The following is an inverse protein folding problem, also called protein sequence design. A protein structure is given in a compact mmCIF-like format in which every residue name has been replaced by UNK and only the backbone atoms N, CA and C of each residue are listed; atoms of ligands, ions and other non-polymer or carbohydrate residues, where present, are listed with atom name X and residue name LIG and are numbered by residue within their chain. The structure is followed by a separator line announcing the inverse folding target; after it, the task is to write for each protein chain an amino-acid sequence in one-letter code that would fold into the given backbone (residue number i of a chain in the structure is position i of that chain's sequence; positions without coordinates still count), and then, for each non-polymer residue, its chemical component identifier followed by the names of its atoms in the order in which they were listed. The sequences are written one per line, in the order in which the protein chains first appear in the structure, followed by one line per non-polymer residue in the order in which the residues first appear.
data_IF_230946157983
#
_entry.id   IF_230946157983
#
_cell.length_a   1.000
_cell.length_b   1.000
_cell.length_c   1.000
_cell.angle_alpha   90.00
_cell.angle_beta   90.00
_cell.angle_gamma   90.00
#
_symmetry.space_group_name_H-M   'P 1'
#
loop_
_entity.id
_entity.type
_entity.pdbx_description
1 polymer ?
#
# COMPACT_ATOMS: atom_id res chain seq x y z
N UNK A 1 -6.35 -6.65 10.50
CA UNK A 1 -6.35 -5.92 9.46
C UNK A 1 -6.17 -7.39 8.66
N UNK A 2 -7.12 -7.38 7.17
CA UNK A 2 -7.61 -8.52 6.56
C UNK A 2 -5.59 -8.63 5.47
N UNK A 3 -5.74 -10.37 5.74
CA UNK A 3 -4.06 -10.77 4.91
C UNK A 3 -4.34 -11.08 3.77
N UNK A 4 -3.36 -11.08 2.52
CA UNK A 4 -3.74 -11.32 1.17
C UNK A 4 -4.36 -12.89 0.76
N UNK A 5 -3.73 -13.45 2.08
CA UNK A 5 -4.99 -14.79 2.29
C UNK A 5 -5.99 -14.90 2.12
N UNK A 6 -6.55 -14.16 2.92
CA UNK A 6 -8.21 -13.84 3.08
C UNK A 6 -8.94 -13.27 1.82
N UNK A 7 -8.34 -12.37 0.76
CA UNK A 7 -8.20 -11.38 -0.15
C UNK A 7 -8.06 -11.83 -1.89
N UNK A 8 -7.74 -12.81 -2.50
CA UNK A 8 -7.54 -13.07 -3.86
C UNK A 8 -7.58 -12.29 -4.89
N UNK A 9 -6.76 -11.95 -5.44
CA UNK A 9 -6.87 -10.67 -6.41
C UNK A 9 -5.68 -10.15 -5.74
N UNK A 10 -5.39 -9.69 -4.72
CA UNK A 10 -3.90 -8.83 -3.66
C UNK A 10 -2.99 -9.18 -3.48
N UNK A 11 -2.52 -10.41 -4.32
CA UNK A 11 -1.20 -11.20 -4.10
C UNK A 11 -0.13 -10.02 -4.83
N UNK A 12 -0.20 -9.81 -5.73
CA UNK A 12 0.98 -8.53 -5.81
C UNK A 12 0.33 -7.33 -6.03
N UNK A 13 -0.42 -6.96 -4.88
CA UNK A 13 -0.86 -5.26 -4.75
C UNK A 13 -0.01 -4.52 -4.18
N UNK A 14 0.24 -5.15 -3.02
CA UNK A 14 1.52 -4.42 -2.24
C UNK A 14 2.51 -4.15 -2.97
N UNK A 15 3.34 -4.65 -3.99
CA UNK A 15 4.46 -5.23 -4.72
C UNK A 15 4.22 -3.68 -5.78
N UNK A 16 3.10 -3.54 -6.56
CA UNK A 16 2.45 -2.48 -7.19
C UNK A 16 2.46 -1.41 -7.09
N UNK A 17 1.79 -1.12 -5.61
CA UNK A 17 1.83 0.20 -4.84
C UNK A 17 3.44 0.46 -4.85
N UNK A 18 4.02 -0.13 -4.47
CA UNK A 18 5.50 0.17 -4.65
C UNK A 18 6.59 0.53 -5.47
N UNK A 19 6.15 -0.60 -6.58
CA UNK A 19 6.36 0.05 -8.15
C UNK A 19 6.41 1.11 -8.29
N UNK A 20 4.31 1.70 -8.48
CA UNK A 20 4.40 2.77 -8.92
C UNK A 20 4.33 3.88 -7.86
N UNK A 21 4.92 4.06 -6.78
CA UNK A 21 5.21 5.20 -5.66
C UNK A 21 7.13 5.05 -6.65
N UNK A 22 7.29 4.20 -6.75
CA UNK A 22 9.28 4.84 -7.14
C UNK A 22 9.36 5.06 -8.42
N UNK A 23 8.45 4.34 -9.23
CA UNK A 23 7.82 5.14 -11.03
C UNK A 23 7.62 6.49 -10.99
N UNK A 24 6.90 7.30 -9.68
CA UNK A 24 6.67 8.53 -9.72
C UNK A 24 7.78 9.50 -8.77
N UNK A 25 8.79 8.69 -8.29
CA UNK A 25 10.04 9.21 -7.78
C UNK A 25 9.57 9.55 -6.17
N UNK A 26 8.50 8.96 -5.63
CA UNK A 26 7.91 9.77 -4.39
C UNK A 26 8.36 9.01 -3.33
N UNK A 27 8.93 9.25 -2.39
CA UNK A 27 9.02 9.12 -1.18
C UNK A 27 7.98 8.11 -0.65
N UNK A 28 8.06 7.33 0.51
CA UNK A 28 7.05 6.38 1.39
C UNK A 28 6.58 7.73 2.02
N UNK A 29 6.56 8.63 2.53
CA UNK A 29 6.32 9.40 3.75
C UNK A 29 5.52 10.29 2.46
N UNK A 30 5.95 10.77 1.62
CA UNK A 30 5.35 12.06 0.81
C UNK A 30 4.10 10.80 0.28
N UNK A 31 4.10 9.81 0.11
CA UNK A 31 2.76 9.25 -0.62
C UNK A 31 1.58 8.92 0.22
N UNK A 32 2.14 8.74 1.67
CA UNK A 32 1.45 8.37 2.72
C UNK A 32 0.56 10.09 3.47
N UNK A 33 1.29 10.95 3.01
CA UNK A 33 0.93 12.28 3.48
C UNK A 33 -0.71 12.59 2.16
N UNK A 34 -0.14 12.49 0.93
CA UNK A 34 -1.16 12.64 -0.09
C UNK A 34 -2.22 11.82 0.34
N UNK A 35 -2.07 10.51 0.51
CA UNK A 35 -3.31 9.56 1.07
C UNK A 35 -3.73 9.46 2.50
N UNK A 36 -3.16 10.17 3.28
CA UNK A 36 -3.84 10.87 4.73
C UNK A 36 -4.01 9.64 5.29
N UNK A 37 -2.62 8.87 5.03
CA UNK A 37 -2.34 7.81 5.95
C UNK A 37 -0.94 7.69 6.72
N UNK A 38 -0.77 6.94 7.45
CA UNK A 38 0.82 6.42 8.30
C UNK A 38 1.34 6.20 7.09
N UNK A 39 2.82 6.31 7.63
CA UNK A 39 3.74 5.80 6.45
C UNK A 39 4.44 4.92 6.56
N UNK A 40 4.18 4.43 8.01
CA UNK A 40 4.80 3.13 8.54
C UNK A 40 2.98 1.79 8.23
N UNK A 41 1.80 2.86 7.59
CA UNK A 41 0.91 1.63 7.39
C UNK A 41 1.04 1.52 5.71
N UNK A 42 1.57 2.43 5.46
CA UNK A 42 1.81 2.11 3.85
C UNK A 42 2.83 1.45 3.32
N UNK A 43 4.19 1.34 5.13
CA UNK A 43 5.69 0.15 4.46
C UNK A 43 4.33 -0.99 4.80
N UNK A 44 3.54 -1.54 5.67
CA UNK A 44 3.13 -3.15 5.56
C UNK A 44 2.36 -3.25 4.37
N UNK A 45 1.63 -2.40 3.63
CA UNK A 45 0.99 -2.77 2.31
C UNK A 45 1.88 -2.73 1.69
N UNK A 46 3.10 -2.12 1.51
CA UNK A 46 3.35 -2.50 0.09
C UNK A 46 4.93 -4.09 0.64
N UNK A 47 4.70 -4.39 1.76
CA UNK A 47 5.92 -5.14 2.13
C UNK A 47 5.56 -6.39 2.41
N UNK A 48 4.32 -6.39 3.37
CA UNK A 48 4.08 -7.35 4.22
C UNK A 48 2.34 -8.05 4.05
N UNK A 49 2.20 -8.10 2.89
CA UNK A 49 0.66 -8.37 2.54
C UNK A 49 -0.41 -7.81 3.72
N UNK A 50 -0.49 -6.41 3.69
CA UNK A 50 -1.59 -5.88 4.71
C UNK A 50 -2.47 -5.59 3.40
N UNK A 51 -3.46 -6.02 3.25
CA UNK A 51 -4.66 -5.26 3.01
C UNK A 51 -5.40 -4.08 3.06
N UNK A 52 -5.36 -3.04 2.57
CA UNK A 52 -5.70 -1.56 3.03
C UNK A 52 -7.14 -1.29 3.08
N UNK A 53 -7.75 -0.65 4.01
CA UNK A 53 -9.10 -0.19 3.48
C UNK A 53 -9.89 0.00 2.75
N UNK A 54 -10.85 0.09 2.24
CA UNK A 54 -11.57 0.82 0.84
C UNK A 54 -10.94 2.09 0.54
N UNK A 55 -11.20 3.31 1.95
CA UNK A 55 -11.00 4.41 1.60
C UNK A 55 -9.87 5.03 0.97
N UNK A 56 -8.46 3.63 0.96
CA UNK A 56 -7.29 4.31 1.01
C UNK A 56 -6.96 3.36 -0.75
N UNK A 57 -8.15 3.06 -0.76
CA UNK A 57 -7.89 2.59 -2.35
C UNK A 57 -8.58 3.51 -3.47
N UNK A 58 -9.41 4.20 -3.12
CA UNK A 58 -10.31 4.70 -3.89
C UNK A 58 -10.32 6.53 -3.55
#
# INVERSE_FOLDING_TARGET
MAKVEDCPGFETFGADVKAARKAKHLTRKVLAEIVGIEWRYLANIENKGTIPSLPVII
#
